data_IF_119032024996
#
_entry.id   IF_119032024996
#
_cell.length_a   1.000
_cell.length_b   1.000
_cell.length_c   1.000
_cell.angle_alpha   90.00
_cell.angle_beta   90.00
_cell.angle_gamma   90.00
#
_symmetry.space_group_name_H-M   'P 1'
#
loop_
_entity.id
_entity.type
_entity.pdbx_description
1 polymer ?
#
# COMPACT_ATOMS: atom_id res chain seq x y z
N UNK A 1 -19.46 8.40 -2.57
CA UNK A 1 -18.09 9.40 -2.68
C UNK A 1 -17.15 8.70 -3.21
N UNK A 2 -16.80 9.76 -3.94
CA UNK A 2 -15.15 8.79 -4.32
C UNK A 2 -13.99 8.83 -4.06
N UNK A 3 -13.23 7.58 -4.05
CA UNK A 3 -12.21 7.59 -3.76
C UNK A 3 -11.02 9.26 -3.84
N UNK A 4 -11.13 9.65 -4.97
CA UNK A 4 -10.15 11.09 -5.03
C UNK A 4 -10.49 11.86 -3.99
N UNK A 5 -11.45 11.54 -3.66
CA UNK A 5 -11.63 12.79 -1.87
C UNK A 5 -11.10 12.39 -0.66
N UNK A 6 -10.84 11.28 -0.36
CA UNK A 6 -9.91 11.06 0.62
C UNK A 6 -9.07 10.24 0.91
N UNK A 7 -8.68 9.99 -0.49
CA UNK A 7 -7.11 9.47 -1.01
C UNK A 7 -5.81 10.21 -0.15
N UNK A 8 -4.95 9.82 -0.12
CA UNK A 8 -3.64 10.80 0.05
C UNK A 8 -3.10 11.40 -0.94
N UNK A 9 -3.11 12.21 -2.01
CA UNK A 9 -2.38 12.89 -2.99
C UNK A 9 -0.83 13.02 -2.54
N UNK A 10 -0.24 13.25 -2.12
CA UNK A 10 1.00 13.72 -1.94
C UNK A 10 1.87 12.08 -0.94
N UNK A 11 2.06 11.09 -2.34
CA UNK A 11 2.35 9.83 -2.11
C UNK A 11 4.02 9.97 -2.04
N UNK A 12 4.66 9.48 -0.79
CA UNK A 12 6.13 8.81 -1.57
C UNK A 12 6.32 7.72 -2.19
N UNK A 13 7.16 7.78 -3.27
CA UNK A 13 7.32 6.49 -3.74
C UNK A 13 9.33 6.01 -3.70
N UNK A 14 9.08 4.85 -3.91
CA UNK A 14 10.35 4.18 -3.86
C UNK A 14 10.85 3.75 -5.41
N UNK A 15 11.60 3.27 -6.13
CA UNK A 15 12.06 3.14 -7.31
C UNK A 15 12.80 1.71 -7.21
N UNK A 16 12.94 0.88 -8.39
CA UNK A 16 13.35 -0.36 -8.24
C UNK A 16 14.54 -0.66 -7.51
N UNK A 17 15.42 0.44 -8.32
CA UNK A 17 17.11 0.36 -7.92
C UNK A 17 17.45 1.30 -6.72
N UNK A 18 15.88 2.01 -5.65
CA UNK A 18 16.63 2.30 -5.27
C UNK A 18 17.11 1.06 -4.03
N UNK A 19 18.00 1.32 -2.74
CA UNK A 19 18.11 0.69 -1.51
C UNK A 19 16.63 0.15 -0.98
N UNK A 20 17.13 -1.23 -0.28
CA UNK A 20 15.74 -0.65 1.02
C UNK A 20 16.56 -0.33 2.35
N UNK A 21 17.15 0.30 2.44
CA UNK A 21 18.08 1.06 3.20
C UNK A 21 16.96 2.10 3.23
N UNK A 22 17.14 2.97 2.01
CA UNK A 22 16.70 4.04 1.64
C UNK A 22 15.05 3.89 1.63
N UNK A 23 14.57 2.87 1.75
CA UNK A 23 13.16 2.55 1.74
C UNK A 23 12.85 2.81 3.10
N UNK A 24 13.75 1.69 3.69
CA UNK A 24 13.10 2.11 5.78
C UNK A 24 13.12 3.07 5.80
N UNK A 25 14.25 4.17 5.37
CA UNK A 25 14.58 5.79 5.81
C UNK A 25 12.83 6.35 5.80
N UNK A 26 12.57 6.34 4.35
CA UNK A 26 11.46 6.72 3.98
C UNK A 26 10.57 6.43 5.14
N UNK A 27 10.17 5.60 5.14
CA UNK A 27 9.58 4.19 5.68
C UNK A 27 8.89 5.69 7.08
N UNK A 28 10.34 5.52 7.75
CA UNK A 28 10.62 5.68 8.87
C UNK A 28 10.46 7.43 9.07
N UNK A 29 10.64 8.22 8.09
CA UNK A 29 10.59 9.79 8.19
C UNK A 29 8.95 10.43 8.02
N UNK A 30 8.33 9.52 7.32
CA UNK A 30 6.96 9.77 7.10
C UNK A 30 6.11 9.01 7.68
N UNK A 31 6.40 7.85 8.59
CA UNK A 31 5.74 7.07 9.95
C UNK A 31 4.56 5.83 8.74
N UNK A 32 4.95 5.41 8.00
CA UNK A 32 4.10 4.77 7.28
C UNK A 32 5.15 2.84 7.01
N UNK A 33 4.27 2.36 7.03
CA UNK A 33 5.04 1.08 6.84
C UNK A 33 4.89 0.34 5.20
N UNK A 34 4.87 0.91 4.69
CA UNK A 34 4.65 0.62 2.91
C UNK A 34 4.77 1.94 1.83
N UNK A 35 5.38 1.98 0.97
CA UNK A 35 5.79 2.69 -0.04
C UNK A 35 5.19 1.70 -1.37
N UNK A 36 4.64 2.53 -2.51
CA UNK A 36 4.24 2.00 -3.74
C UNK A 36 6.06 1.61 -4.25
N UNK A 37 5.92 1.26 -5.71
CA UNK A 37 7.78 1.37 -5.80
C UNK A 37 6.99 1.83 -7.57
N UNK A 38 7.53 2.58 -7.79
CA UNK A 38 6.87 3.40 -9.16
C UNK A 38 8.26 3.34 -10.29
N UNK A 39 8.07 2.89 -11.32
CA UNK A 39 9.24 2.85 -12.59
C UNK A 39 8.72 3.46 -13.90
N UNK A 40 9.19 4.16 -14.91
CA UNK A 40 8.34 5.33 -15.87
C UNK A 40 7.08 5.64 -15.69
N UNK A 41 6.59 6.35 -14.56
CA UNK A 41 5.23 6.62 -14.62
C UNK A 41 4.26 5.61 -14.32
N UNK A 42 4.89 4.39 -13.79
CA UNK A 42 4.12 3.06 -13.70
C UNK A 42 4.10 2.53 -12.33
N UNK A 43 3.17 1.81 -12.01
CA UNK A 43 3.19 1.19 -10.48
C UNK A 43 3.73 0.17 -10.89
N UNK A 44 5.07 -0.64 -10.43
CA UNK A 44 5.93 -1.68 -10.72
C UNK A 44 5.46 -2.67 -9.70
N UNK A 45 5.43 -2.38 -8.23
CA UNK A 45 5.53 -2.92 -6.70
C UNK A 45 4.74 -2.34 -5.14
N UNK A 46 5.25 -3.04 -4.84
CA UNK A 46 4.52 -2.39 -3.33
C UNK A 46 5.93 -3.20 -2.59
N UNK A 47 6.34 -2.47 -1.80
CA UNK A 47 7.45 -2.62 -0.45
C UNK A 47 6.83 -2.12 0.79
N UNK A 48 6.93 -3.31 1.46
CA UNK A 48 6.75 -3.28 2.92
C UNK A 48 7.61 -3.23 4.19
N UNK A 49 7.45 -2.56 5.00
CA UNK A 49 8.84 -3.01 6.71
C UNK A 49 8.49 -4.56 6.77
N UNK A 50 7.20 -5.06 6.79
CA UNK A 50 7.62 -6.76 6.68
C UNK A 50 8.46 -7.36 5.63
N UNK A 51 8.15 -6.66 3.96
CA UNK A 51 9.29 -7.37 3.37
C UNK A 51 10.62 -6.86 3.53
N UNK A 52 10.95 -5.93 4.10
CA UNK A 52 12.63 -5.78 4.50
C UNK A 52 12.58 -7.05 5.81
N UNK A 53 12.06 -7.01 6.90
CA UNK A 53 12.22 -7.44 7.82
C UNK A 53 12.59 -9.43 7.56
N UNK A 54 11.57 -10.00 6.61
CA UNK A 54 10.98 -11.09 6.54
C UNK A 54 11.89 -11.59 5.30
N UNK A 55 12.09 -10.56 4.07
CA UNK A 55 12.77 -11.40 2.69
C UNK A 55 13.88 -10.81 2.48
N UNK A 56 14.79 -9.79 3.29
CA UNK A 56 15.53 -9.28 3.46
C UNK A 56 16.58 -9.55 4.81
N UNK A 57 16.52 -8.66 5.57
CA UNK A 57 16.67 -9.48 7.04
C UNK A 57 17.25 -10.66 7.41
N UNK A 58 15.51 -11.19 7.47
CA UNK A 58 15.89 -12.94 7.91
C UNK A 58 16.88 -13.51 7.09
N UNK A 59 16.97 -13.41 5.18
CA UNK A 59 17.53 -14.09 4.74
C UNK A 59 18.87 -13.66 4.40
N UNK A 60 19.46 -12.89 5.12
CA UNK A 60 20.99 -12.44 5.30
C UNK A 60 20.99 -11.29 4.42
N UNK A 61 20.05 -10.65 3.80
CA UNK A 61 20.54 -9.67 2.48
C UNK A 61 20.95 -8.58 3.28
N UNK A 62 22.25 -7.88 2.41
CA UNK A 62 22.78 -6.83 2.79
C UNK A 62 21.73 -5.49 2.50
N UNK A 63 21.43 -4.73 3.74
CA UNK A 63 21.10 -3.05 3.22
C UNK A 63 20.79 -2.44 1.97
N UNK A 64 21.76 -2.67 1.56
CA UNK A 64 21.81 -2.20 0.03
C UNK A 64 21.78 -2.92 -1.03
N UNK A 65 20.50 -3.93 -1.11
CA UNK A 65 19.77 -5.18 -1.64
C UNK A 65 18.96 -4.13 -2.58
N UNK A 66 18.88 -4.22 -3.73
CA UNK A 66 17.55 -3.48 -4.70
C UNK A 66 16.18 -3.54 -3.92
N UNK A 67 15.44 -2.56 -3.73
CA UNK A 67 14.33 -2.37 -3.24
C UNK A 67 13.69 -3.55 -4.66
N UNK A 68 13.71 -3.39 -5.88
CA UNK A 68 13.16 -4.65 -6.64
C UNK A 68 13.45 -6.32 -6.21
N UNK A 69 14.59 -6.43 -5.57
CA UNK A 69 14.88 -8.08 -5.05
C UNK A 69 13.75 -7.93 -3.95
N UNK A 70 13.27 -7.14 -3.10
CA UNK A 70 12.32 -7.60 -2.12
C UNK A 70 11.08 -7.10 -1.99
N UNK A 71 10.26 -6.26 -2.79
CA UNK A 71 9.51 -5.96 -3.00
C UNK A 71 8.19 -6.96 -3.45
N UNK A 72 7.34 -6.64 -3.41
CA UNK A 72 5.64 -7.69 -3.85
C UNK A 72 5.65 -6.89 -5.57
N UNK A 73 5.82 -7.48 -6.40
CA UNK A 73 5.37 -7.56 -7.65
C UNK A 73 3.90 -7.41 -8.29
N UNK A 74 3.05 -8.31 -7.18
CA UNK A 74 1.98 -8.47 -7.05
C UNK A 74 1.03 -7.23 -6.52
N UNK A 75 0.68 -6.35 -7.33
CA UNK A 75 0.06 -4.94 -6.94
C UNK A 75 -1.44 -5.29 -6.81
N UNK A 76 -2.26 -4.54 -5.91
CA UNK A 76 -3.61 -3.93 -5.94
C UNK A 76 -3.61 -3.14 -5.83
N UNK A 77 -4.42 -2.61 -6.70
CA UNK A 77 -5.10 -0.90 -6.28
C UNK A 77 -6.54 -0.80 -6.89
N UNK A 78 -6.86 0.21 -6.99
CA UNK A 78 -8.18 1.10 -6.73
C UNK A 78 -8.07 2.05 -7.48
N UNK A 79 -9.19 2.63 -8.67
CA UNK A 79 -9.42 3.69 -9.38
C UNK A 79 -9.76 5.12 -8.88
N UNK A 80 -9.59 6.07 -9.15
CA UNK A 80 -9.71 7.23 -8.32
C UNK A 80 -11.22 8.00 -8.35
N UNK A 81 -11.85 7.10 -9.63
CA UNK A 81 -13.29 7.12 -10.08
C UNK A 81 -14.00 6.00 -8.95
N UNK A 82 -13.80 5.20 -8.50
CA UNK A 82 -14.47 4.02 -7.99
C UNK A 82 -15.07 4.93 -6.67
N UNK A 83 -16.21 4.21 -6.39
CA UNK A 83 -16.80 4.59 -5.20
C UNK A 83 -16.07 3.89 -3.68
N UNK A 84 -16.35 4.73 -2.58
CA UNK A 84 -15.48 4.41 -1.36
C UNK A 84 -16.12 3.09 -0.48
N UNK A 85 -17.53 3.09 -1.21
CA UNK A 85 -17.92 2.15 -0.48
C UNK A 85 -17.35 0.70 -1.23
N UNK A 86 -17.46 0.51 -2.18
CA UNK A 86 -16.69 -0.21 -3.10
C UNK A 86 -15.14 -0.87 -2.70
N UNK A 87 -14.42 0.47 -2.00
CA UNK A 87 -13.18 -0.43 -1.94
C UNK A 87 -13.06 -0.32 -0.51
N UNK A 88 -13.70 0.04 0.07
CA UNK A 88 -14.05 -0.55 1.30
C UNK A 88 -14.20 -2.51 1.78
N UNK A 89 -15.31 -2.09 1.01
CA UNK A 89 -15.53 -3.85 0.77
C UNK A 89 -13.72 -4.51 0.17
N UNK A 90 -13.61 -3.90 -0.99
CA UNK A 90 -12.54 -4.59 -1.55
C UNK A 90 -11.24 -4.83 -0.44
N UNK A 91 -11.19 -4.19 0.29
CA UNK A 91 -10.16 -4.13 1.08
C UNK A 91 -10.58 -5.17 2.13
N UNK A 92 -11.74 -5.28 2.51
CA UNK A 92 -11.82 -6.26 3.83
C UNK A 92 -11.91 -7.90 2.47
N UNK A 93 -12.09 -7.79 1.58
CA UNK A 93 -12.33 -9.00 1.08
C UNK A 93 -10.30 -9.59 0.37
N UNK A 94 -9.74 -8.64 0.18
CA UNK A 94 -8.69 -8.81 -0.22
C UNK A 94 -7.33 -9.00 1.05
N UNK A 95 -8.14 -8.38 2.25
CA UNK A 95 -7.71 -7.98 3.62
C UNK A 95 -6.10 -7.28 3.51
N UNK A 96 -6.17 -6.02 2.58
CA UNK A 96 -5.03 -4.83 2.92
C UNK A 96 -5.45 -3.63 3.58
N UNK A 97 -4.79 -2.58 4.16
CA UNK A 97 -5.11 -1.58 5.04
C UNK A 97 -4.64 -0.47 4.29
N UNK A 98 -3.69 -0.99 3.21
CA UNK A 98 -4.00 0.37 2.29
C UNK A 98 -3.74 -0.08 0.92
N UNK A 99 -4.05 1.13 -0.13
CA UNK A 99 -4.25 0.92 -1.42
C UNK A 99 -3.59 1.90 -2.48
N UNK A 100 -2.93 1.82 -3.59
CA UNK A 100 -2.61 2.34 -4.12
C UNK A 100 -3.92 2.90 -4.90
N UNK A 101 -3.74 4.31 -5.44
CA UNK A 101 -4.78 4.98 -6.40
C UNK A 101 -4.18 5.68 -7.52
N UNK A 102 -5.08 4.82 -8.48
CA UNK A 102 -4.68 4.97 -9.76
C UNK A 102 -6.16 5.81 -11.14
N UNK A 103 -5.55 6.49 -11.46
CA UNK A 103 -6.08 7.28 -12.85
C UNK A 103 -6.52 6.23 -14.13
N UNK A 104 -7.18 6.42 -14.79
CA UNK A 104 -7.79 5.39 -15.78
C UNK A 104 -6.55 5.37 -17.00
N UNK A 105 -5.19 5.85 -16.74
CA UNK A 105 -4.22 5.36 -17.69
C UNK A 105 -3.30 4.98 -16.59
N UNK A 106 -3.94 4.35 -15.50
CA UNK A 106 -2.82 3.41 -14.79
C UNK A 106 -1.94 4.11 -14.22
N UNK A 107 -2.05 5.32 -13.91
CA UNK A 107 -0.67 6.59 -13.38
C UNK A 107 -1.23 6.72 -11.72
N UNK A 108 -0.30 6.33 -11.13
CA UNK A 108 -0.41 6.63 -9.44
C UNK A 108 -0.57 7.92 -8.94
N UNK A 109 -2.03 7.85 -8.66
CA UNK A 109 -2.62 9.62 -8.06
C UNK A 109 -2.80 9.94 -6.45
N UNK A 110 -2.64 8.30 -5.81
CA UNK A 110 -2.87 8.42 -4.66
C UNK A 110 -2.42 7.21 -3.79
N UNK A 111 -3.11 7.21 -2.18
CA UNK A 111 -2.65 6.05 -1.72
C UNK A 111 -4.02 6.19 -0.52
N UNK A 112 -4.99 5.34 -0.48
CA UNK A 112 -6.37 5.20 0.44
C UNK A 112 -6.05 4.11 1.62
N UNK A 113 -6.18 4.34 2.75
CA UNK A 113 -6.27 3.54 4.01
C UNK A 113 -7.27 3.52 4.38
N UNK A 114 -7.49 2.04 5.60
CA UNK A 114 -8.39 2.17 6.17
C UNK A 114 -8.31 3.62 6.82
N UNK A 115 -7.23 3.67 7.81
CA UNK A 115 -7.45 5.38 8.41
C UNK A 115 -8.25 6.22 7.39
N UNK A 116 -7.72 6.45 6.62
CA UNK A 116 -8.69 7.35 5.79
C UNK A 116 -10.13 7.38 5.53
N UNK A 117 -10.36 5.91 5.18
CA UNK A 117 -12.28 5.40 5.56
C UNK A 117 -12.85 5.87 6.90
N UNK A 118 -12.35 5.44 7.85
CA UNK A 118 -12.46 5.94 9.49
C UNK A 118 -12.76 7.41 9.53
N UNK A 119 -11.55 7.97 9.00
CA UNK A 119 -11.98 9.27 9.73
C UNK A 119 -13.54 10.20 8.71
N UNK A 120 -13.53 9.43 7.56
CA UNK A 120 -14.33 10.30 6.04
C UNK A 120 -15.95 9.72 5.99
N UNK A 121 -16.22 8.08 6.17
CA UNK A 121 -17.22 7.10 6.06
C UNK A 121 -18.05 6.57 7.35
N UNK A 122 -18.88 5.78 6.90
CA UNK A 122 -19.87 5.06 7.62
C UNK A 122 -19.12 4.36 8.63
N UNK A 123 -19.38 4.22 10.11
CA UNK A 123 -18.39 3.39 10.81
C UNK A 123 -18.80 1.86 10.63
N UNK A 124 -19.84 1.38 10.16
CA UNK A 124 -20.11 -0.06 9.80
C UNK A 124 -19.15 -0.33 8.70
N UNK A 125 -19.06 0.50 7.80
CA UNK A 125 -17.96 0.07 6.40
C UNK A 125 -16.97 0.12 6.88
N UNK A 126 -16.14 0.69 8.05
CA UNK A 126 -14.83 1.06 8.64
C UNK A 126 -14.62 -0.01 9.35
N UNK A 127 -15.70 -0.50 10.15
CA UNK A 127 -15.88 -1.64 11.11
C UNK A 127 -15.50 -2.89 10.82
N UNK A 128 -16.52 -3.03 9.62
CA UNK A 128 -16.69 -4.44 8.28
C UNK A 128 -15.64 -4.46 7.79
N UNK A 129 -14.21 -3.43 7.18
CA UNK A 129 -13.16 -3.49 6.75
C UNK A 129 -12.22 -3.96 7.37
N UNK A 130 -12.29 -3.28 8.61
CA UNK A 130 -11.22 -3.57 9.49
C UNK A 130 -11.34 -4.97 10.38
N UNK A 131 -12.65 -5.47 10.39
CA UNK A 131 -12.95 -6.94 10.55
C UNK A 131 -12.27 -8.23 9.64
N UNK A 132 -12.62 -8.00 8.55
CA UNK A 132 -12.18 -8.80 7.78
C UNK A 132 -10.80 -8.97 7.39
N UNK A 133 -10.08 -7.73 7.43
CA UNK A 133 -8.17 -7.44 7.54
C UNK A 133 -7.64 -8.09 8.69
N UNK A 134 -8.14 -8.44 9.48
CA UNK A 134 -7.81 -8.61 10.85
C UNK A 134 -8.04 -10.61 11.22
N UNK A 135 -8.88 -10.99 9.94
CA UNK A 135 -8.95 -12.07 9.84
C UNK A 135 -7.33 -12.71 9.53
N UNK A 136 -7.19 -14.28 10.18
CA UNK A 136 -6.28 -14.95 9.73
C UNK A 136 -6.15 -15.41 8.38
N UNK A 137 -5.26 -15.38 7.54
CA UNK A 137 -4.80 -15.74 6.37
C UNK A 137 -4.99 -14.81 5.24
N UNK A 138 -4.93 -13.46 5.33
CA UNK A 138 -4.61 -12.97 4.97
C UNK A 138 -3.56 -12.03 4.13
N UNK A 139 -3.24 -11.40 3.77
CA UNK A 139 -2.05 -11.15 2.75
C UNK A 139 -1.25 -10.22 3.35
N UNK A 140 -1.69 -9.78 4.21
CA UNK A 140 -1.02 -9.00 5.44
C UNK A 140 -1.06 -9.40 6.93
N UNK A 141 -1.92 -10.60 7.00
CA UNK A 141 -2.01 -10.89 8.42
C UNK A 141 -1.03 -11.51 9.14
N UNK A 142 -1.15 -10.97 10.29
CA UNK A 142 0.05 -11.93 11.42
C UNK A 142 -0.19 -12.83 12.13
#
# INVERSE_FOLDING_TARGET
>A
MKVSKYMTRDVQLATPTQTIREAARMMGEIDAGSLPVQEDDRLVGMITDRDIAVRAVAQGKSPDTPVRDVMSREVLYCFEDQEVKEIARNMGDVKVRRLPVVNRDKRLVGIISVGDLALNEEPALTASAVTNISKHGGRHSQ
#
